data_IF_568769354821
#
_entry.id   IF_568769354821
#
_cell.length_a   1.000
_cell.length_b   1.000
_cell.length_c   1.000
_cell.angle_alpha   90.00
_cell.angle_beta   90.00
_cell.angle_gamma   90.00
#
_symmetry.space_group_name_H-M   'P 1'
#
loop_
_entity.id
_entity.type
_entity.pdbx_description
1 polymer ?
#
# COMPACT_ATOMS: atom_id res chain seq x y z
N UNK A 1 5.80 12.56 -9.50
CA UNK A 1 4.62 11.63 -9.97
C UNK A 1 4.97 10.43 -9.90
N UNK A 2 5.69 10.31 -10.84
CA UNK A 2 6.49 8.91 -10.67
C UNK A 2 7.06 7.96 -9.46
N UNK A 3 7.72 9.14 -9.21
CA UNK A 3 8.75 8.94 -7.55
C UNK A 3 7.25 8.72 -6.64
N UNK A 4 6.80 9.54 -6.78
CA UNK A 4 5.41 8.97 -5.50
C UNK A 4 5.07 7.85 -5.82
N UNK A 5 4.76 7.76 -6.90
CA UNK A 5 3.67 6.68 -6.98
C UNK A 5 4.66 4.92 -6.74
N UNK A 6 6.32 4.91 -7.11
CA UNK A 6 7.07 4.01 -6.79
C UNK A 6 7.24 3.75 -5.26
N UNK A 7 7.21 4.87 -4.16
CA UNK A 7 7.33 4.81 -2.92
C UNK A 7 5.80 4.36 -2.30
N UNK A 8 5.25 4.72 -2.58
CA UNK A 8 3.84 4.05 -1.97
C UNK A 8 3.58 2.47 -2.63
N UNK A 9 4.31 2.44 -3.56
CA UNK A 9 3.99 1.16 -4.36
C UNK A 9 4.66 0.12 -2.96
N UNK A 10 6.27 0.68 -3.15
CA UNK A 10 7.48 -0.29 -2.20
C UNK A 10 6.38 -0.31 -0.94
N UNK A 11 6.16 0.81 -0.50
CA UNK A 11 5.89 0.90 1.28
C UNK A 11 4.71 -0.03 1.34
N UNK A 12 3.57 -0.09 0.39
CA UNK A 12 2.17 -1.31 0.14
C UNK A 12 3.01 -2.47 0.71
N UNK A 13 3.59 -2.81 -0.48
CA UNK A 13 4.32 -4.27 -1.09
C UNK A 13 5.00 -4.73 0.32
N UNK A 14 5.64 -4.02 1.12
CA UNK A 14 6.65 -4.25 2.47
C UNK A 14 5.44 -4.47 3.27
N UNK A 15 4.41 -3.73 3.70
CA UNK A 15 3.25 -3.79 4.73
C UNK A 15 2.62 -4.96 4.48
N UNK A 16 2.01 -5.50 2.96
CA UNK A 16 1.11 -6.87 2.87
C UNK A 16 2.34 -7.97 3.27
N UNK A 17 3.34 -7.98 2.84
CA UNK A 17 4.48 -9.19 3.23
C UNK A 17 4.71 -9.52 4.40
N UNK A 18 4.84 -8.16 5.53
CA UNK A 18 4.68 -8.32 7.12
C UNK A 18 3.66 -8.85 7.27
N UNK A 19 2.33 -8.50 6.44
CA UNK A 19 0.42 -9.11 7.24
C UNK A 19 0.88 -10.37 7.27
N UNK A 20 1.67 -10.70 5.99
CA UNK A 20 1.44 -12.30 5.93
C UNK A 20 2.44 -13.06 6.16
N UNK A 21 2.77 -12.33 7.23
CA UNK A 21 4.61 -13.19 7.77
C UNK A 21 5.36 -13.27 6.96
N UNK A 22 5.70 -12.77 6.12
CA UNK A 22 6.79 -13.08 4.82
C UNK A 22 7.68 -12.26 5.12
N UNK A 23 8.96 -12.63 5.34
CA UNK A 23 10.49 -12.01 5.04
C UNK A 23 10.40 -11.31 4.01
N UNK A 24 11.03 -10.06 4.11
CA UNK A 24 11.10 -9.34 3.16
C UNK A 24 12.51 -8.80 2.91
N UNK A 25 13.12 -9.44 1.71
CA UNK A 25 14.59 -8.74 1.18
C UNK A 25 14.79 -8.35 -0.14
N UNK A 26 16.10 -8.02 -0.27
CA UNK A 26 16.08 -6.95 -1.65
C UNK A 26 16.15 -8.52 -2.71
N UNK A 27 16.26 -9.43 -2.57
CA UNK A 27 15.55 -10.74 -3.41
C UNK A 27 14.60 -10.25 -3.74
N UNK A 28 13.43 -10.94 -2.92
CA UNK A 28 11.92 -10.42 -2.75
C UNK A 28 11.50 -9.47 -3.57
N UNK A 29 11.76 -8.63 -2.85
CA UNK A 29 11.10 -7.35 -3.56
C UNK A 29 11.63 -7.18 -5.25
N UNK A 30 12.82 -7.73 -5.44
CA UNK A 30 13.35 -7.85 -6.77
C UNK A 30 12.60 -8.77 -8.21
N UNK A 31 12.34 -9.63 -7.14
CA UNK A 31 11.48 -10.40 -8.15
C UNK A 31 9.90 -10.07 -7.86
N UNK A 32 9.48 -9.58 -7.23
CA UNK A 32 7.95 -8.98 -6.73
C UNK A 32 7.68 -8.33 -7.99
N UNK A 33 8.98 -6.86 -7.93
CA UNK A 33 8.66 -5.87 -8.81
C UNK A 33 9.13 -6.10 -10.40
N UNK A 34 9.71 -7.09 -10.96
CA UNK A 34 10.41 -7.79 -11.52
C UNK A 34 11.41 -6.59 -12.07
N UNK A 35 12.37 -5.89 -11.18
CA UNK A 35 13.55 -5.29 -11.54
C UNK A 35 14.69 -5.32 -10.94
N UNK A 36 16.07 -5.19 -11.04
CA UNK A 36 16.95 -5.70 -10.71
C UNK A 36 17.46 -4.93 -9.16
N UNK A 37 17.88 -5.92 -8.53
CA UNK A 37 17.94 -5.69 -6.97
C UNK A 37 18.94 -4.41 -7.05
N UNK A 38 19.53 -3.79 -7.73
CA UNK A 38 20.55 -2.35 -7.77
C UNK A 38 19.49 -1.31 -7.64
N UNK A 39 18.31 -1.63 -8.33
CA UNK A 39 17.22 -0.63 -8.29
C UNK A 39 16.60 -0.80 -6.75
N UNK A 40 16.28 -1.95 -6.16
CA UNK A 40 15.48 -2.13 -5.01
C UNK A 40 16.50 -1.66 -3.69
N UNK A 41 17.20 -1.90 -4.30
CA UNK A 41 18.84 -1.11 -2.79
C UNK A 41 18.85 0.26 -2.93
N UNK A 42 18.69 0.93 -4.15
CA UNK A 42 18.39 2.05 -3.66
C UNK A 42 16.91 2.89 -3.66
N UNK A 43 16.01 2.20 -4.01
CA UNK A 43 14.60 2.78 -3.07
C UNK A 43 14.88 2.65 -1.48
N UNK A 44 15.18 1.56 -1.00
CA UNK A 44 15.25 0.87 0.36
C UNK A 44 16.59 2.17 0.99
N UNK A 45 17.36 2.68 0.70
CA UNK A 45 18.48 3.67 0.56
C UNK A 45 17.32 4.73 0.71
N UNK A 46 16.61 5.39 -0.15
CA UNK A 46 16.18 7.00 -0.05
C UNK A 46 14.36 6.24 1.22
N UNK A 47 13.72 5.40 0.95
CA UNK A 47 13.19 5.19 1.99
C UNK A 47 13.82 4.94 3.68
N UNK A 48 14.82 4.53 3.73
CA UNK A 48 15.67 4.82 4.81
C UNK A 48 15.47 5.71 5.34
N UNK A 49 16.03 6.68 4.40
CA UNK A 49 16.58 8.34 4.71
C UNK A 49 14.88 9.22 5.29
N UNK A 50 13.89 8.91 4.55
CA UNK A 50 13.06 9.33 5.01
C UNK A 50 12.06 8.51 6.28
N UNK A 51 12.96 7.47 6.75
CA UNK A 51 12.92 7.01 7.86
C UNK A 51 11.22 6.02 7.73
N UNK A 52 11.26 5.76 6.86
CA UNK A 52 10.03 4.96 6.67
C UNK A 52 10.44 3.05 6.41
N UNK A 53 11.78 2.94 6.28
CA UNK A 53 12.04 1.64 6.50
C UNK A 53 13.30 1.17 7.51
N UNK A 54 13.15 0.08 8.00
CA UNK A 54 14.56 -0.44 8.48
C UNK A 54 15.22 -1.27 7.81
N UNK A 55 16.31 -1.04 7.39
CA UNK A 55 17.28 -2.10 6.46
C UNK A 55 18.48 -2.65 7.13
N UNK A 56 18.59 -2.63 8.53
CA UNK A 56 19.67 -3.25 9.12
C UNK A 56 20.07 -4.66 8.53
N UNK A 57 21.72 -4.80 8.70
CA UNK A 57 22.26 -5.52 8.12
C UNK A 57 21.54 -6.98 8.43
N UNK A 58 21.92 -7.96 8.12
CA UNK A 58 21.56 -9.15 8.36
C UNK A 58 19.90 -10.00 9.22
N UNK A 59 19.09 -8.57 9.04
CA UNK A 59 17.52 -8.62 9.52
C UNK A 59 16.33 -8.30 8.27
N UNK A 60 15.75 -9.15 8.22
CA UNK A 60 14.31 -8.90 7.54
C UNK A 60 14.15 -7.03 7.21
N UNK A 61 13.75 -6.67 6.29
CA UNK A 61 13.59 -5.58 5.99
C UNK A 61 12.12 -5.17 6.71
N UNK A 62 12.05 -4.00 7.26
CA UNK A 62 10.74 -3.90 8.50
C UNK A 62 10.51 -2.02 8.33
N UNK A 63 9.06 -2.16 7.93
CA UNK A 63 8.51 -0.80 8.21
C UNK A 63 8.93 -0.37 9.99
N UNK A 64 9.33 1.31 9.72
CA UNK A 64 9.06 1.14 11.23
C UNK A 64 7.89 1.84 11.30
N UNK A 65 7.93 2.45 12.69
CA UNK A 65 5.91 2.86 13.00
C UNK A 65 5.72 3.98 12.32
N UNK A 66 6.45 4.75 11.82
CA UNK A 66 6.11 5.95 10.75
C UNK A 66 5.52 5.23 9.61
N UNK A 67 6.95 4.45 8.71
CA UNK A 67 6.66 3.81 7.29
C UNK A 67 4.95 2.82 7.42
N UNK A 68 4.75 2.27 8.87
CA UNK A 68 3.52 1.22 8.86
C UNK A 68 2.52 2.54 9.06
N UNK A 69 2.51 4.02 9.43
CA UNK A 69 1.05 4.51 9.37
C UNK A 69 0.98 4.88 8.43
N UNK A 70 1.83 5.55 7.54
CA UNK A 70 2.44 5.65 6.16
C UNK A 70 1.53 4.36 4.68
N UNK A 71 1.79 3.12 5.19
CA UNK A 71 1.19 1.93 4.85
C UNK A 71 0.24 1.83 4.82
N UNK A 72 -0.45 2.28 6.10
CA UNK A 72 -2.40 1.59 6.41
C UNK A 72 -2.97 2.80 5.67
N UNK A 73 -2.34 4.32 5.65
CA UNK A 73 -2.75 5.08 4.56
C UNK A 73 -3.24 4.41 3.31
N UNK A 74 -1.91 4.29 2.51
CA UNK A 74 -1.90 3.80 1.37
C UNK A 74 -2.62 2.82 0.96
N UNK A 75 -2.58 1.35 2.12
CA UNK A 75 -3.45 0.09 1.61
C UNK A 75 -4.81 0.72 2.37
N UNK A 76 -5.56 1.85 2.74
CA UNK A 76 -6.71 2.20 3.26
C UNK A 76 -7.42 2.77 1.78
N UNK A 77 -6.32 3.65 1.23
CA UNK A 77 -6.91 4.08 0.13
C UNK A 77 -7.58 3.32 -0.89
N UNK A 78 -6.48 2.01 -1.08
CA UNK A 78 -6.87 1.13 -2.21
C UNK A 78 -7.92 0.31 -1.70
N UNK A 79 -8.27 -0.13 -1.02
CA UNK A 79 -8.79 -1.12 -0.22
C UNK A 79 -10.29 -0.19 0.04
N UNK A 80 -10.57 0.83 0.12
CA UNK A 80 -11.79 2.10 0.49
C UNK A 80 -12.25 2.11 -1.15
N UNK A 81 -11.00 2.60 -1.98
CA UNK A 81 -11.41 2.44 -3.63
C UNK A 81 -12.31 1.34 -4.59
N UNK A 82 -11.68 -0.06 -3.99
CA UNK A 82 -11.87 -1.34 -4.48
C UNK A 82 -13.62 -1.58 -3.90
N UNK A 83 -13.72 -0.88 -2.65
CA UNK A 83 -14.63 -0.90 -2.04
C UNK A 83 -15.87 -0.48 -2.66
N UNK A 84 -15.75 1.05 -3.15
CA UNK A 84 -16.76 1.86 -3.50
C UNK A 84 -16.76 1.53 -5.10
N UNK A 85 -16.06 0.94 -5.59
CA UNK A 85 -15.98 0.48 -7.14
C UNK A 85 -17.29 -0.54 -7.36
N UNK A 86 -16.65 -1.40 -6.28
CA UNK A 86 -17.95 -2.39 -6.31
C UNK A 86 -19.10 -1.99 -5.78
N UNK A 87 -19.41 -1.35 -4.92
CA UNK A 87 -20.18 -1.39 -4.55
C UNK A 87 -21.31 0.04 -4.57
N UNK A 88 -20.67 0.71 -5.53
CA UNK A 88 -21.45 2.11 -5.60
C UNK A 88 -21.27 2.15 -7.17
N UNK A 89 -20.06 1.67 -7.70
CA UNK A 89 -20.50 2.27 -9.63
C UNK A 89 -20.71 0.65 -10.08
N UNK A 90 -21.11 -0.26 -9.45
CA UNK A 90 -21.54 -1.87 -9.46
C UNK A 90 -20.52 -2.76 -10.78
N UNK A 91 -19.03 -2.33 -10.30
CA UNK A 91 -17.69 -2.97 -10.73
C UNK A 91 -17.87 -4.34 -10.10
N UNK A 92 -17.17 -5.44 -11.63
CA UNK A 92 -16.95 -7.08 -10.72
C UNK A 92 -15.68 -7.08 -9.88
N UNK A 93 -15.86 -7.64 -8.67
CA UNK A 93 -14.60 -7.63 -7.97
C UNK A 93 -13.32 -7.64 -8.64
N UNK A 94 -12.85 -8.45 -9.83
CA UNK A 94 -12.29 -8.82 -10.15
C UNK A 94 -11.31 -7.42 -11.19
N UNK A 95 -12.49 -6.63 -11.80
CA UNK A 95 -12.47 -5.47 -12.22
C UNK A 95 -11.64 -3.87 -11.06
N UNK A 96 -11.38 -4.39 -10.41
CA UNK A 96 -11.18 -3.12 -9.89
C UNK A 96 -9.86 -2.62 -9.18
N UNK A 97 -9.21 -3.93 -9.19
CA UNK A 97 -7.61 -3.90 -9.10
C UNK A 97 -6.48 -2.58 -9.40
N UNK A 98 -6.84 -2.63 -10.71
CA UNK A 98 -5.58 -1.64 -11.69
C UNK A 98 -6.98 -0.19 -11.40
N UNK A 99 -7.79 -0.23 -11.41
CA UNK A 99 -8.28 1.47 -11.51
C UNK A 99 -7.83 1.88 -9.81
N UNK A 100 -8.14 1.06 -8.82
CA UNK A 100 -8.04 1.39 -7.51
C UNK A 100 -6.09 2.19 -7.47
N UNK A 101 -5.25 1.10 -7.78
CA UNK A 101 -3.73 1.57 -8.01
C UNK A 101 -3.66 2.85 -8.43
N UNK A 102 -4.37 3.49 -9.39
CA UNK A 102 -4.17 4.70 -9.47
C UNK A 102 -5.03 5.67 -8.69
N UNK A 103 -6.01 5.41 -8.80
CA UNK A 103 -6.90 6.05 -7.51
C UNK A 103 -5.89 6.55 -6.22
N UNK A 104 -5.11 5.64 -5.44
CA UNK A 104 -4.67 5.29 -4.30
C UNK A 104 -3.81 6.59 -3.79
N UNK A 105 -3.37 7.01 -4.79
CA UNK A 105 -2.59 8.25 -5.41
C UNK A 105 -3.04 9.47 -4.91
N UNK A 106 -3.97 9.88 -5.12
CA UNK A 106 -4.50 11.04 -4.63
C UNK A 106 -4.26 11.07 -3.24
N UNK A 107 -3.84 12.71 -3.30
CA UNK A 107 -3.57 13.29 -1.59
C UNK A 107 -4.26 14.13 -1.60
N UNK A 108 -6.07 13.72 -0.97
CA UNK A 108 -6.66 14.23 -0.05
C UNK A 108 -7.81 13.26 0.68
N UNK A 109 -7.26 13.45 2.00
CA UNK A 109 -7.74 12.51 3.17
C UNK A 109 -9.27 12.98 2.91
N UNK A 110 -9.51 14.20 2.86
CA UNK A 110 -11.10 14.38 2.87
C UNK A 110 -12.29 13.88 2.11
N UNK A 111 -11.31 14.05 0.42
CA UNK A 111 -11.70 12.41 -0.49
C UNK A 111 -12.16 11.22 0.18
N UNK A 112 -10.91 10.57 0.58
CA UNK A 112 -11.39 9.17 1.29
C UNK A 112 -11.75 9.00 2.31
N UNK A 113 -12.16 9.90 3.05
CA UNK A 113 -13.19 10.26 4.07
C UNK A 113 -14.81 9.92 3.59
N UNK A 114 -15.09 10.73 2.25
CA UNK A 114 -16.31 10.96 1.60
C UNK A 114 -16.82 9.28 0.90
N UNK A 115 -15.66 9.12 0.23
CA UNK A 115 -15.19 8.05 -0.09
C UNK A 115 -16.23 6.63 1.12
N UNK A 116 -15.41 6.91 2.40
CA UNK A 116 -15.62 5.84 3.39
C UNK A 116 -17.13 5.62 3.75
N UNK A 117 -17.20 7.22 3.77
CA UNK A 117 -19.26 7.46 4.44
C UNK A 117 -20.03 6.88 3.43
N UNK A 118 -19.98 6.62 1.92
CA UNK A 118 -20.50 6.00 1.80
C UNK A 118 -20.63 5.00 1.02
N UNK A 119 -19.83 4.15 2.17
CA UNK A 119 -19.94 2.43 1.60
C UNK A 119 -20.90 2.09 2.81
N UNK A 120 -21.48 0.99 3.15
CA UNK A 120 -22.78 0.53 3.89
C UNK A 120 -21.57 -0.26 4.98
N UNK A 121 -20.51 -0.52 4.84
CA UNK A 121 -19.47 -1.37 5.16
C UNK A 121 -18.01 -1.12 4.72
N UNK A 122 -16.99 -0.33 5.78
CA UNK A 122 -15.76 0.25 5.43
C UNK A 122 -14.78 -0.77 6.33
N UNK A 123 -15.14 -2.29 6.54
CA UNK A 123 -13.83 -2.41 7.63
C UNK A 123 -13.23 -3.96 6.32
N UNK A 124 -14.05 -4.36 5.30
CA UNK A 124 -13.79 -5.50 4.79
C UNK A 124 -13.36 -4.79 3.06
N UNK A 125 -12.58 -5.22 2.10
CA UNK A 125 -12.57 -4.85 0.92
C UNK A 125 -13.13 -6.50 -0.21
N UNK A 126 -13.88 -5.94 -0.78
CA UNK A 126 -14.29 -7.03 -2.13
C UNK A 126 -13.85 -8.34 -1.98
N UNK A 127 -12.63 -8.07 -1.96
CA UNK A 127 -11.66 -9.34 -1.88
C UNK A 127 -11.36 -10.39 -0.72
N UNK A 128 -12.14 -9.72 0.72
CA UNK A 128 -12.03 -10.79 2.01
C UNK A 128 -10.69 -9.44 3.22
N UNK A 129 -9.91 -8.77 2.17
CA UNK A 129 -8.97 -8.26 3.04
C UNK A 129 -9.66 -7.05 3.94
N UNK A 130 -8.69 -7.26 5.33
CA UNK A 130 -9.38 -6.09 5.86
C UNK A 130 -8.66 -4.57 5.51
N UNK A 131 -9.66 -3.87 6.05
CA UNK A 131 -9.04 -2.35 5.49
C UNK A 131 -8.73 -1.71 6.63
N UNK A 132 -7.72 -0.75 7.05
CA UNK A 132 -6.91 -0.44 7.61
C UNK A 132 -7.58 0.61 8.44
N UNK A 133 -7.75 0.78 9.85
CA UNK A 133 -8.48 2.18 10.25
C UNK A 133 -7.10 3.20 10.20
N UNK A 134 -7.78 4.52 9.58
CA UNK A 134 -6.78 5.60 9.38
C UNK A 134 -7.62 7.16 10.11
N UNK A 135 -6.92 8.07 9.81
CA UNK A 135 -7.43 9.12 10.24
C UNK A 135 -8.64 9.81 9.42
N UNK A 136 -8.71 9.38 8.39
CA UNK A 136 -9.59 9.63 7.47
C UNK A 136 -11.07 8.65 7.14
#
# INVERSE_FOLDING_TARGET
MKKTKEKDHYIKQIFKLNEAGEKVSVSALSKLFNVYKSSVSNMLKKLSLMELVDTSPYSSIKLTQKGRKFAKEVVAKHRLIESFLVEVMEFKPDQVHEIAEEIEHINSPIFFSKVRKMLKQDTIDPHGSNIPKTDF
#
